data_IF_877345612603
#
_entry.id   IF_877345612603
#
_cell.length_a   1.000
_cell.length_b   1.000
_cell.length_c   1.000
_cell.angle_alpha   90.00
_cell.angle_beta   90.00
_cell.angle_gamma   90.00
#
_symmetry.space_group_name_H-M   'P 1'
#
loop_
_entity.id
_entity.type
_entity.pdbx_description
1 polymer ?
#
# COMPACT_ATOMS: atom_id res chain seq x y z
N UNK A 1 -21.16 0.91 -6.24
CA UNK A 1 -20.48 1.89 -6.36
C UNK A 1 -18.90 1.73 -6.61
N UNK A 2 -17.78 2.42 -7.12
CA UNK A 2 -16.63 2.49 -7.33
C UNK A 2 -15.75 3.16 -6.12
N UNK A 3 -15.39 2.82 -5.47
CA UNK A 3 -14.29 2.98 -4.31
C UNK A 3 -14.05 4.52 -4.64
N UNK A 4 -13.39 5.61 -2.92
CA UNK A 4 -13.21 6.36 -3.59
C UNK A 4 -11.42 6.05 -3.69
N UNK A 5 -10.88 6.98 -4.16
CA UNK A 5 -9.57 7.34 -4.13
C UNK A 5 -8.78 8.56 -4.15
N UNK A 6 -8.14 8.56 -2.61
CA UNK A 6 -8.06 9.84 -1.95
C UNK A 6 -7.15 10.03 -1.02
N UNK A 7 -6.48 11.30 -0.70
CA UNK A 7 -5.49 11.40 0.02
C UNK A 7 -5.37 10.58 0.99
N UNK A 8 -4.40 10.16 2.40
CA UNK A 8 -4.63 9.25 3.36
C UNK A 8 -5.56 10.75 4.05
N UNK A 9 -5.13 11.75 4.32
CA UNK A 9 -6.15 12.28 5.36
C UNK A 9 -7.01 12.63 5.34
N UNK A 10 -7.88 12.36 3.50
CA UNK A 10 -9.14 12.55 3.70
C UNK A 10 -9.88 10.96 3.38
N UNK A 11 -9.01 9.93 3.20
CA UNK A 11 -9.10 8.67 3.23
C UNK A 11 -9.97 7.90 4.76
N UNK A 12 -9.50 8.59 5.39
CA UNK A 12 -9.73 8.28 6.72
C UNK A 12 -10.96 8.46 7.36
N UNK A 13 -11.70 9.42 7.03
CA UNK A 13 -13.06 10.28 7.07
C UNK A 13 -13.66 9.14 6.60
N UNK A 14 -13.51 7.87 5.64
CA UNK A 14 -14.11 7.52 4.78
C UNK A 14 -14.21 5.65 5.37
N UNK A 15 -13.26 5.72 6.46
CA UNK A 15 -13.42 4.53 7.04
C UNK A 15 -13.93 3.94 8.23
N UNK A 16 -14.19 2.83 8.90
CA UNK A 16 -14.90 3.47 10.59
C UNK A 16 -13.03 3.53 11.12
N UNK A 17 -13.55 3.82 12.81
CA UNK A 17 -12.46 3.99 13.71
C UNK A 17 -12.12 3.32 13.55
N UNK A 18 -12.27 2.02 13.64
CA UNK A 18 -11.51 0.47 13.86
C UNK A 18 -11.42 -0.42 12.86
N UNK A 19 -10.54 -0.91 12.50
CA UNK A 19 -10.64 -1.82 11.16
C UNK A 19 -8.99 -1.98 10.47
N UNK A 20 -8.55 -3.22 9.56
CA UNK A 20 -7.27 -3.13 9.01
C UNK A 20 -7.58 -2.61 8.31
N UNK A 21 -6.19 -2.47 7.78
CA UNK A 21 -5.86 -1.80 6.82
C UNK A 21 -5.14 -2.83 5.50
N UNK A 22 -4.69 -2.56 4.59
CA UNK A 22 -3.89 -3.52 3.68
C UNK A 22 -3.30 -2.82 2.77
N UNK A 23 -1.85 -2.69 2.81
CA UNK A 23 -0.93 -2.20 2.20
C UNK A 23 -0.20 -2.49 0.54
N UNK A 24 -0.77 -2.16 0.44
CA UNK A 24 -0.08 -2.34 -1.39
C UNK A 24 1.31 -1.28 -1.61
N UNK A 25 2.43 -2.65 -2.48
CA UNK A 25 3.56 -1.61 -3.06
C UNK A 25 3.59 -2.41 -3.84
N UNK A 26 3.31 -1.70 -5.41
CA UNK A 26 2.86 -1.77 -7.11
C UNK A 26 4.47 -2.05 -7.59
N UNK A 27 4.99 -3.05 -7.60
CA UNK A 27 5.86 -3.41 -8.76
C UNK A 27 5.81 -3.40 -9.97
N UNK A 28 6.48 -3.87 -10.67
CA UNK A 28 6.74 -4.05 -12.14
C UNK A 28 6.21 -5.80 -12.65
N UNK A 29 6.50 -6.20 -11.81
CA UNK A 29 6.30 -7.65 -11.39
C UNK A 29 5.75 -7.96 -10.67
N UNK A 30 5.94 -7.68 -9.33
CA UNK A 30 5.13 -8.27 -8.08
C UNK A 30 4.10 -7.10 -7.44
N UNK A 31 3.35 -7.37 -6.73
CA UNK A 31 2.84 -6.67 -5.58
C UNK A 31 3.60 -6.98 -3.76
N UNK A 32 3.81 -6.11 -3.50
CA UNK A 32 4.47 -6.50 -1.88
C UNK A 32 2.56 -6.20 -1.30
N UNK A 33 2.33 -6.79 -0.31
CA UNK A 33 1.16 -6.55 0.09
C UNK A 33 1.51 -6.99 1.67
N UNK A 34 1.04 -6.12 2.82
CA UNK A 34 0.76 -6.17 4.01
C UNK A 34 -0.85 -5.57 4.59
N UNK A 35 -0.68 -6.14 5.63
CA UNK A 35 -1.73 -5.62 6.73
C UNK A 35 -1.31 -5.18 8.16
N UNK A 36 -2.87 -3.76 8.56
CA UNK A 36 -2.40 -3.47 10.01
C UNK A 36 -3.31 -4.61 10.32
N UNK A 37 -3.32 -4.54 12.16
CA UNK A 37 -4.10 -4.53 13.13
C UNK A 37 -5.14 -3.55 13.14
N UNK A 38 -6.40 -4.17 13.75
CA UNK A 38 -7.54 -3.22 13.57
C UNK A 38 -7.49 -2.03 14.37
N UNK A 39 -6.48 -2.08 14.99
CA UNK A 39 -6.36 -0.62 16.28
C UNK A 39 -5.24 0.05 15.19
N UNK A 40 -4.58 -0.11 14.08
CA UNK A 40 -4.00 0.29 12.89
C UNK A 40 -2.50 0.63 13.85
N UNK A 41 -2.03 -0.22 14.44
CA UNK A 41 -0.55 0.12 15.41
C UNK A 41 0.40 -0.56 14.42
N UNK A 42 0.38 -1.55 14.06
CA UNK A 42 1.55 -2.08 13.74
C UNK A 42 1.21 -2.76 12.06
N UNK A 43 2.10 -3.00 10.94
CA UNK A 43 2.02 -3.19 9.99
C UNK A 43 2.80 -4.65 9.67
N UNK A 44 2.46 -6.06 9.11
CA UNK A 44 2.63 -6.57 9.17
C UNK A 44 2.61 -7.20 7.68
N UNK A 45 4.10 -8.21 7.03
CA UNK A 45 3.84 -8.69 5.45
C UNK A 45 3.16 -9.87 5.89
N UNK A 46 2.03 -9.88 4.36
CA UNK A 46 1.47 -10.55 4.55
C UNK A 46 1.83 -11.95 2.94
N UNK A 47 2.33 -11.00 1.65
CA UNK A 47 2.44 -12.11 0.62
C UNK A 47 3.09 -11.10 -0.21
N UNK A 48 3.79 -11.64 -1.44
CA UNK A 48 4.19 -11.05 -2.65
C UNK A 48 3.92 -11.99 -3.32
N UNK A 49 2.94 -10.72 -4.15
CA UNK A 49 2.24 -11.71 -5.71
C UNK A 49 2.77 -11.61 -6.84
N UNK A 50 2.99 -12.55 -7.55
CA UNK A 50 3.81 -12.61 -9.14
C UNK A 50 2.81 -12.07 -9.61
N UNK A 51 2.72 -11.04 -10.61
CA UNK A 51 2.01 -10.16 -11.03
C UNK A 51 1.38 -10.95 -12.68
N UNK A 52 0.21 -11.29 -12.44
CA UNK A 52 -0.10 -12.00 -14.05
C UNK A 52 -0.59 -11.40 -14.82
N UNK A 53 -1.78 -11.29 -14.50
CA UNK A 53 -3.08 -10.46 -15.03
C UNK A 53 -4.01 -9.55 -14.25
N UNK A 54 -4.30 -8.23 -14.40
CA UNK A 54 -5.25 -7.58 -13.27
C UNK A 54 -6.19 -7.81 -13.35
N UNK A 55 -7.08 -8.51 -13.66
CA UNK A 55 -8.06 -9.69 -12.99
C UNK A 55 -7.86 -10.79 -11.87
N UNK A 56 -6.99 -11.09 -11.97
CA UNK A 56 -6.13 -12.46 -11.04
C UNK A 56 -5.81 -11.35 -9.75
N UNK A 57 -4.76 -10.55 -10.32
CA UNK A 57 -4.09 -10.20 -9.01
C UNK A 57 -5.26 -9.20 -8.17
N UNK A 58 -5.97 -8.13 -8.81
CA UNK A 58 -7.21 -8.01 -7.79
C UNK A 58 -8.27 -8.84 -6.91
N UNK A 59 -8.69 -10.15 -7.58
CA UNK A 59 -9.10 -10.90 -7.09
C UNK A 59 -8.19 -11.55 -5.52
N UNK A 60 -6.91 -11.61 -6.06
CA UNK A 60 -6.39 -11.83 -4.78
C UNK A 60 -6.37 -10.75 -3.61
N UNK A 61 -5.89 -9.57 -4.11
CA UNK A 61 -6.11 -8.63 -3.04
C UNK A 61 -7.59 -8.51 -2.30
N UNK A 62 -8.33 -8.55 -2.92
CA UNK A 62 -9.78 -8.89 -2.40
C UNK A 62 -10.08 -9.67 -0.89
N UNK A 63 -9.33 -10.87 -2.15
CA UNK A 63 -9.52 -12.43 -0.99
C UNK A 63 -8.52 -11.70 0.45
N UNK A 64 -7.69 -11.41 0.43
CA UNK A 64 -6.62 -11.05 1.31
C UNK A 64 -7.34 -9.48 2.67
N UNK A 65 -8.44 -9.09 1.56
CA UNK A 65 -8.67 -8.13 2.86
C UNK A 65 -10.10 -8.63 3.13
N UNK A 66 -10.82 -9.54 2.84
CA UNK A 66 -11.89 -10.11 3.51
C UNK A 66 -11.67 -11.07 4.08
N UNK A 67 -10.30 -12.08 4.07
CA UNK A 67 -10.10 -12.49 5.23
C UNK A 67 -9.45 -11.81 6.05
N UNK A 68 -9.26 -10.82 5.99
CA UNK A 68 -8.41 -10.37 7.33
C UNK A 68 -9.41 -8.94 8.05
N UNK A 69 -10.66 -9.03 7.06
CA UNK A 69 -11.70 -7.84 7.54
C UNK A 69 -11.34 -6.41 7.76
N UNK A 70 -10.17 -6.07 6.53
CA UNK A 70 -9.31 -5.07 6.38
C UNK A 70 -11.12 -4.13 5.53
N UNK A 71 -11.06 -2.77 6.42
CA UNK A 71 -11.77 -1.25 5.77
C UNK A 71 -11.25 -0.33 5.09
N UNK A 72 -10.33 -0.81 3.94
CA UNK A 72 -9.63 0.03 3.35
C UNK A 72 -8.17 -0.29 2.92
N UNK A 73 -7.61 0.14 1.86
CA UNK A 73 -6.46 0.16 0.96
C UNK A 73 -5.48 0.90 1.83
N UNK A 74 -4.11 1.21 1.52
CA UNK A 74 -3.59 2.38 1.51
C UNK A 74 -2.20 1.57 0.29
N UNK A 75 -2.35 2.71 -0.55
CA UNK A 75 -1.67 2.51 -1.51
C UNK A 75 -0.04 3.28 -2.00
N UNK A 76 0.74 2.58 -1.70
CA UNK A 76 2.33 3.95 -2.37
C UNK A 76 2.13 4.03 -3.62
N UNK A 77 2.80 5.80 -3.28
CA UNK A 77 2.62 6.08 -4.70
C UNK A 77 4.08 6.57 -4.56
N UNK A 78 5.03 6.09 -5.79
CA UNK A 78 6.07 6.49 -6.08
C UNK A 78 6.32 8.14 -6.74
N UNK A 79 6.13 9.01 -5.62
CA UNK A 79 6.26 10.50 -6.14
C UNK A 79 8.26 10.98 -6.01
N UNK A 80 8.52 11.74 -7.39
CA UNK A 80 9.88 11.62 -7.81
C UNK A 80 10.24 13.24 -6.77
N UNK A 81 11.46 12.66 -6.22
CA UNK A 81 12.08 13.94 -5.13
C UNK A 81 11.19 15.36 -5.49
N UNK A 82 11.30 16.05 -6.88
CA UNK A 82 10.79 17.09 -6.95
C UNK A 82 9.31 17.37 -6.83
N UNK A 83 8.43 16.22 -6.33
CA UNK A 83 7.39 16.47 -6.42
C UNK A 83 6.56 15.79 -7.82
N UNK A 84 6.99 15.50 -9.13
CA UNK A 84 7.01 15.35 -9.96
C UNK A 84 6.16 13.93 -9.63
N UNK A 85 5.55 14.05 -11.14
CA UNK A 85 4.85 12.15 -11.29
C UNK A 85 5.68 11.44 -12.81
N UNK A 86 6.44 10.14 -12.31
CA UNK A 86 6.72 9.64 -13.29
C UNK A 86 5.85 8.64 -14.23
N UNK A 87 6.69 7.65 -14.96
CA UNK A 87 5.54 6.52 -15.59
C UNK A 87 4.99 5.99 -14.46
N UNK A 88 5.92 5.58 -13.06
CA UNK A 88 5.59 4.45 -12.03
C UNK A 88 4.37 4.72 -11.22
N UNK A 89 4.52 6.17 -11.10
CA UNK A 89 3.03 7.06 -10.27
C UNK A 89 1.88 7.31 -11.45
N UNK A 90 2.10 7.11 -12.35
CA UNK A 90 1.15 7.07 -12.96
C UNK A 90 0.56 5.79 -13.59
N UNK A 91 1.54 4.86 -13.35
CA UNK A 91 1.14 3.34 -13.28
C UNK A 91 -0.26 2.78 -12.37
N UNK A 92 0.66 3.29 -11.13
CA UNK A 92 -0.28 3.05 -10.20
C UNK A 92 -1.64 3.61 -9.91
N UNK A 93 -1.29 5.09 -10.51
CA UNK A 93 -2.79 5.72 -10.14
C UNK A 93 -4.05 5.22 -11.54
N UNK A 94 -3.31 4.64 -12.68
CA UNK A 94 -4.30 3.54 -13.30
C UNK A 94 -4.64 2.10 -12.53
N UNK A 95 -3.90 1.47 -12.21
CA UNK A 95 -3.90 0.58 -11.10
C UNK A 95 -5.46 0.83 -10.18
N UNK A 96 -4.87 1.85 -9.37
CA UNK A 96 -5.82 1.97 -8.27
C UNK A 96 -7.23 2.64 -9.16
N UNK A 97 -7.24 3.30 -10.47
CA UNK A 97 -9.15 3.44 -10.70
C UNK A 97 -9.45 2.52 -10.81
N UNK A 98 -8.75 1.40 -11.69
CA UNK A 98 -9.08 0.45 -12.27
C UNK A 98 -9.45 -0.88 -10.90
N UNK A 99 -8.90 -0.65 -10.34
CA UNK A 99 -9.26 -1.47 -8.78
C UNK A 99 -10.15 -0.79 -7.84
N UNK A 100 -10.67 0.54 -8.21
CA UNK A 100 -11.62 0.99 -7.45
C UNK A 100 -13.08 0.67 -7.72
N UNK A 101 -13.13 0.42 -9.18
CA UNK A 101 -14.01 -0.37 -10.05
C UNK A 101 -14.85 -1.90 -9.36
N UNK A 102 -13.68 -2.73 -8.81
CA UNK A 102 -13.94 -3.75 -8.06
C UNK A 102 -14.57 -3.80 -6.77
N UNK A 103 -14.40 -2.49 -5.72
CA UNK A 103 -14.27 -2.51 -4.37
C UNK A 103 -15.11 -1.26 -3.96
N UNK A 104 -16.09 -1.08 -2.63
CA UNK A 104 -15.77 -0.17 -2.08
C UNK A 104 -15.38 0.96 -1.37
N UNK A 105 -14.09 -0.48 -1.08
CA UNK A 105 -13.56 0.23 0.29
C UNK A 105 -12.50 1.24 -0.30
N UNK A 106 -12.67 2.84 0.59
CA UNK A 106 -11.74 3.20 0.50
C UNK A 106 -10.32 3.54 -0.07
N UNK A 107 -9.73 3.75 -1.26
CA UNK A 107 -8.17 3.75 -1.09
C UNK A 107 -7.38 4.84 -1.16
N UNK A 108 -6.71 5.01 -0.24
CA UNK A 108 -5.68 6.15 0.04
C UNK A 108 -4.17 5.68 -1.13
N UNK A 109 -3.99 7.20 -1.02
CA UNK A 109 -2.69 7.11 -2.15
C UNK A 109 -1.54 7.96 -0.83
N UNK A 110 -0.78 6.86 -0.68
CA UNK A 110 0.25 7.31 0.10
C UNK A 110 2.06 7.81 -0.58
N UNK A 111 2.35 9.29 -0.23
CA UNK A 111 3.51 9.53 -0.74
C UNK A 111 4.56 8.89 0.13
N UNK A 112 5.53 7.98 -1.04
CA UNK A 112 6.36 7.08 -0.61
C UNK A 112 7.59 7.80 -0.09
N UNK A 113 7.61 8.91 -0.66
CA UNK A 113 8.84 10.25 -0.10
C UNK A 113 8.57 10.26 1.48
N UNK A 114 7.17 10.01 2.12
CA UNK A 114 7.09 10.46 3.46
C UNK A 114 7.19 9.00 4.66
N UNK A 115 7.86 7.95 4.10
CA UNK A 115 8.18 6.76 4.50
C UNK A 115 10.02 6.65 4.19
N UNK A 116 10.02 5.19 4.95
CA UNK A 116 11.38 4.74 4.77
C UNK A 116 11.59 4.12 3.97
N UNK A 117 10.38 3.48 2.96
CA UNK A 117 10.35 2.52 2.45
C UNK A 117 11.54 2.55 1.29
N UNK A 118 12.10 3.39 0.65
CA UNK A 118 12.88 3.76 -0.26
C UNK A 118 14.33 3.42 -0.15
N UNK A 119 14.91 3.76 1.13
CA UNK A 119 16.32 3.62 2.12
C UNK A 119 16.56 2.50 2.44
N UNK A 120 15.22 1.93 2.74
CA UNK A 120 15.20 0.14 3.50
C UNK A 120 15.25 -0.51 2.22
N UNK A 121 14.95 -0.39 0.89
CA UNK A 121 14.78 -1.22 -0.25
C UNK A 121 16.47 -1.19 -0.79
N UNK A 122 16.96 -0.32 -0.48
CA UNK A 122 18.38 -0.05 -0.83
C UNK A 122 19.46 -0.47 -0.03
N UNK A 123 19.24 -0.36 1.25
CA UNK A 123 19.55 -1.63 2.42
C UNK A 123 19.80 -2.84 2.08
N UNK A 124 18.52 -3.36 2.17
CA UNK A 124 17.91 -5.05 2.45
C UNK A 124 18.74 -5.23 0.82
N UNK A 125 18.73 -4.46 -0.08
CA UNK A 125 19.45 -5.13 -1.34
C UNK A 125 20.79 -5.35 -1.92
N UNK A 126 21.93 -4.57 -0.63
CA UNK A 126 23.10 -4.66 -0.60
C UNK A 126 23.55 -6.04 -0.79
N UNK A 127 22.96 -7.39 -0.25
CA UNK A 127 23.55 -8.22 0.43
C UNK A 127 22.85 -9.59 0.12
N UNK A 128 21.94 -9.38 -1.11
CA UNK A 128 21.05 -10.68 -1.03
C UNK A 128 21.31 -10.67 -2.80
N UNK A 129 20.66 -12.32 -3.12
CA UNK A 129 20.90 -12.17 -4.70
C UNK A 129 19.16 -11.71 -5.29
N UNK A 130 19.69 -11.70 -6.58
CA UNK A 130 18.31 -10.46 -7.33
C UNK A 130 17.16 -10.78 -6.89
N UNK A 131 17.19 -12.29 -6.94
CA UNK A 131 15.80 -12.68 -6.88
C UNK A 131 15.30 -12.17 -6.00
N UNK A 132 15.77 -12.98 -5.00
CA UNK A 132 15.87 -13.47 -3.62
C UNK A 132 15.40 -11.83 -2.92
N UNK A 133 16.36 -10.57 -3.33
CA UNK A 133 16.10 -9.03 -3.20
C UNK A 133 15.42 -8.50 -3.37
N UNK A 134 14.47 -8.88 -4.43
CA UNK A 134 13.30 -8.47 -5.04
C UNK A 134 12.48 -8.70 -4.38
N UNK A 135 11.82 -9.83 -4.18
CA UNK A 135 11.20 -10.65 -2.86
C UNK A 135 10.93 -10.10 -1.38
N UNK A 136 12.10 -9.83 -0.86
CA UNK A 136 12.26 -9.21 0.50
C UNK A 136 11.97 -7.72 0.48
N UNK A 137 12.56 -6.89 -0.48
CA UNK A 137 12.34 -5.75 -1.08
C UNK A 137 10.18 -5.04 -1.21
N UNK A 138 10.09 -6.06 -1.93
CA UNK A 138 8.74 -5.68 -2.10
C UNK A 138 8.08 -5.45 -0.94
N UNK A 139 8.06 -6.89 -0.37
CA UNK A 139 7.26 -7.33 1.02
C UNK A 139 7.94 -6.45 1.89
N UNK A 140 8.45 -6.00 2.48
CA UNK A 140 9.39 -4.76 3.50
C UNK A 140 8.73 -3.31 2.91
N UNK A 141 8.89 -3.21 1.39
CA UNK A 141 8.17 -2.23 1.23
C UNK A 141 6.80 -1.73 1.32
N UNK A 142 6.15 -3.11 1.32
CA UNK A 142 4.82 -2.78 1.88
C UNK A 142 4.49 -2.62 2.79
N UNK A 143 5.25 -3.60 4.04
CA UNK A 143 5.10 -2.75 5.12
C UNK A 143 5.25 -1.66 5.81
N UNK A 144 6.79 -0.86 5.12
CA UNK A 144 7.00 0.40 5.52
C UNK A 144 6.35 1.54 5.01
N UNK A 145 5.45 1.26 3.92
CA UNK A 145 4.48 2.29 3.39
C UNK A 145 2.96 2.51 4.25
N UNK A 146 2.87 0.94 4.48
CA UNK A 146 1.42 0.91 5.65
C UNK A 146 2.06 1.22 6.95
N UNK A 147 3.05 1.27 7.69
CA UNK A 147 3.46 2.21 8.77
C UNK A 147 3.28 3.13 8.92
N UNK A 148 4.53 3.99 7.78
CA UNK A 148 4.20 5.16 7.42
C UNK A 148 2.99 5.61 7.77
N UNK A 149 1.82 5.19 6.88
CA UNK A 149 0.74 5.76 7.13
C UNK A 149 0.06 5.94 8.00
N UNK A 150 0.23 4.49 9.08
CA UNK A 150 -0.01 4.42 10.29
C UNK A 150 -0.14 5.18 11.15
N UNK A 151 1.67 5.25 11.26
CA UNK A 151 2.05 6.56 12.05
C UNK A 151 1.42 8.37 11.86
N UNK A 152 1.40 8.16 10.69
CA UNK A 152 0.92 9.32 10.34
C UNK A 152 -0.57 9.76 10.74
N UNK A 153 -1.45 8.40 10.89
CA UNK A 153 -3.33 8.49 11.33
C UNK A 153 -2.75 8.63 12.82
N UNK A 154 -1.79 8.48 13.29
CA UNK A 154 -1.91 8.67 14.96
C UNK A 154 -1.81 9.70 15.77
N UNK A 155 -0.69 10.30 14.18
CA UNK A 155 -0.09 12.07 15.06
C UNK A 155 -1.68 12.53 14.42
N UNK A 156 -2.22 12.30 13.97
CA UNK A 156 -3.72 12.97 13.20
C UNK A 156 -4.49 12.73 14.54
N UNK A 157 -4.87 11.56 15.35
CA UNK A 157 -5.29 11.34 16.01
C UNK A 157 -4.84 11.92 17.70
N UNK A 158 -3.55 12.39 17.80
CA UNK A 158 -2.97 13.13 18.82
C UNK A 158 -3.31 14.77 18.68
N UNK A 159 -3.62 15.34 17.62
CA UNK A 159 -4.17 16.74 17.30
C UNK A 159 -5.29 16.74 17.38
N UNK A 160 -5.86 16.20 17.69
CA UNK A 160 -8.05 16.07 17.94
C UNK A 160 -8.14 16.77 19.20
#
# INVERSE_FOLDING_TARGET
>A
MPALILPLIDAVTHWPERGALVGLDLGTKTIGVAVSDPDRRLATGVETIQRKAFKADAARLLAIAGERNAVGFVLGLPVNMDASEGPRAQSTRAFARNFSKLTDLAIALWDERLSTAAVERELIGMDMSRARRALVIDEHAAIFILQGALDRLARLRETR
#
